data_IF_773659823116
#
_entry.id   IF_773659823116
#
_cell.length_a   1.000
_cell.length_b   1.000
_cell.length_c   1.000
_cell.angle_alpha   90.00
_cell.angle_beta   90.00
_cell.angle_gamma   90.00
#
_symmetry.space_group_name_H-M   'P 1'
#
loop_
_entity.id
_entity.type
_entity.pdbx_description
1 polymer ?
#
# COMPACT_ATOMS: atom_id res chain seq x y z
N UNK A 1 9.11 11.16 10.00
CA UNK A 1 8.31 10.38 8.71
C UNK A 1 7.81 9.48 9.57
N UNK A 2 6.29 9.12 10.07
CA UNK A 2 5.70 8.37 10.61
C UNK A 2 4.81 7.06 10.06
N UNK A 3 4.72 6.10 10.44
CA UNK A 3 3.37 5.33 10.19
C UNK A 3 2.27 4.68 11.14
N UNK A 4 1.86 3.91 11.00
CA UNK A 4 0.72 3.41 11.48
C UNK A 4 0.22 1.99 10.70
N UNK A 5 0.49 0.52 10.65
CA UNK A 5 -0.28 -0.43 9.88
C UNK A 5 -1.39 -0.60 10.60
N UNK A 6 -2.47 -0.43 9.78
CA UNK A 6 -3.72 -0.74 9.99
C UNK A 6 -5.06 -2.09 9.56
N UNK A 7 -3.36 -3.24 9.30
CA UNK A 7 -4.10 -4.38 8.99
C UNK A 7 -4.27 -4.59 7.39
N UNK A 8 -3.97 -5.67 6.73
CA UNK A 8 -4.04 -5.84 5.26
C UNK A 8 -3.39 -4.81 4.71
N UNK A 9 -3.92 -3.91 3.53
CA UNK A 9 -3.38 -2.95 2.63
C UNK A 9 -3.91 -1.49 3.72
N UNK A 10 -4.17 -1.40 4.72
CA UNK A 10 -4.42 -0.28 5.45
C UNK A 10 -3.41 0.31 6.41
N UNK A 11 -2.59 1.20 5.63
CA UNK A 11 -1.62 2.51 6.10
C UNK A 11 -2.02 3.80 6.43
N UNK A 12 -1.83 4.00 7.93
CA UNK A 12 -1.65 5.71 8.10
C UNK A 12 -0.33 6.29 7.94
N UNK A 13 -0.04 7.18 6.84
CA UNK A 13 0.85 7.78 6.19
C UNK A 13 1.07 9.24 6.92
N UNK A 14 2.40 9.29 7.81
CA UNK A 14 2.57 10.91 8.50
C UNK A 14 3.43 11.63 7.70
N UNK A 15 3.52 11.97 6.83
CA UNK A 15 4.61 13.13 5.84
C UNK A 15 4.22 14.07 5.73
N UNK A 16 5.47 15.10 6.16
CA UNK A 16 5.34 16.04 6.06
C UNK A 16 4.78 17.14 6.67
N UNK A 17 4.21 16.51 7.89
CA UNK A 17 3.10 17.00 8.75
C UNK A 17 1.48 16.80 8.33
N UNK A 18 1.23 16.33 7.27
CA UNK A 18 -0.07 15.77 6.63
C UNK A 18 -0.20 13.74 6.67
N UNK A 19 -1.46 13.64 7.24
CA UNK A 19 -1.82 12.67 7.54
C UNK A 19 -2.67 12.32 6.48
N UNK A 20 -2.10 10.75 5.49
CA UNK A 20 -2.50 10.24 4.26
C UNK A 20 -3.47 8.74 4.64
N UNK A 21 -4.63 8.64 4.66
CA UNK A 21 -4.98 7.44 5.19
C UNK A 21 -4.92 6.36 3.76
N UNK A 22 -4.21 5.58 3.81
CA UNK A 22 -4.43 4.62 2.13
C UNK A 22 -4.99 3.29 2.35
N UNK A 23 -5.88 2.92 1.24
CA UNK A 23 -6.74 1.75 1.43
C UNK A 23 -7.15 1.25 2.65
N UNK A 24 -8.24 2.18 3.39
CA UNK A 24 -8.86 1.89 4.43
C UNK A 24 -9.71 0.96 4.49
N UNK A 25 -9.62 -0.05 5.31
CA UNK A 25 -10.68 -1.14 6.02
C UNK A 25 -10.38 -1.10 7.25
N UNK A 26 -11.35 -0.09 7.79
CA UNK A 26 -11.02 -0.25 9.51
C UNK A 26 -12.34 -0.63 10.28
N UNK A 27 -13.20 -0.93 9.70
CA UNK A 27 -14.84 -1.00 10.45
C UNK A 27 -15.73 -2.44 9.57
N UNK A 28 -16.05 -3.06 10.72
CA UNK A 28 -16.76 -3.88 10.01
C UNK A 28 -15.78 -5.14 9.56
N UNK A 29 -16.81 -6.57 9.04
CA UNK A 29 -16.05 -7.56 7.79
C UNK A 29 -15.73 -6.82 6.61
N UNK A 30 -14.83 -7.29 5.81
CA UNK A 30 -14.32 -7.33 4.86
C UNK A 30 -15.21 -8.57 3.89
N UNK A 31 -15.61 -8.29 2.84
CA UNK A 31 -16.46 -9.26 2.23
C UNK A 31 -16.56 -8.88 0.71
N UNK A 32 -16.41 -10.04 -0.45
CA UNK A 32 -16.34 -9.62 -1.50
C UNK A 32 -17.44 -9.82 -2.64
N UNK A 33 -18.31 -9.16 -2.97
CA UNK A 33 -19.78 -8.99 -3.84
C UNK A 33 -20.79 -9.91 -3.13
N UNK A 34 -20.77 -9.81 -1.38
CA UNK A 34 -21.33 -10.36 -0.67
C UNK A 34 -21.18 -11.97 -0.62
N UNK A 35 -20.51 -12.06 -1.15
CA UNK A 35 -20.24 -13.49 -0.38
C UNK A 35 -19.55 -14.28 -0.19
N UNK A 36 -20.01 -14.20 2.11
CA UNK A 36 -19.42 -14.69 2.46
C UNK A 36 -18.80 -15.62 2.82
N UNK A 37 -19.16 -16.90 2.45
CA UNK A 37 -19.14 -18.00 2.33
C UNK A 37 -17.70 -18.56 1.63
N UNK A 38 -17.65 -17.51 0.19
CA UNK A 38 -16.24 -17.82 -0.63
C UNK A 38 -15.03 -17.23 0.26
N UNK A 39 -15.34 -15.73 1.25
CA UNK A 39 -14.30 -15.31 1.43
C UNK A 39 -14.53 -13.96 2.74
N UNK A 40 -14.42 -13.97 3.52
CA UNK A 40 -14.45 -13.01 4.65
C UNK A 40 -13.39 -12.84 5.32
N UNK A 41 -13.12 -11.24 5.88
CA UNK A 41 -12.18 -11.13 6.69
C UNK A 41 -12.82 -10.26 7.58
N UNK A 42 -12.68 -10.64 9.01
CA UNK A 42 -12.42 -10.02 10.16
C UNK A 42 -11.90 -9.59 11.24
N UNK A 43 -11.99 -9.18 11.99
CA UNK A 43 -10.77 -8.10 13.00
C UNK A 43 -11.68 -9.10 14.16
N UNK A 44 -10.58 -9.43 15.22
CA UNK A 44 -11.41 -9.65 16.81
C UNK A 44 -11.58 -8.00 17.47
N UNK A 45 -10.60 -7.18 16.84
CA UNK A 45 -10.30 -5.93 17.74
C UNK A 45 -10.30 -4.99 16.52
N UNK A 46 -11.37 -3.85 16.64
CA UNK A 46 -11.58 -2.46 15.25
C UNK A 46 -10.53 -2.07 15.38
N UNK A 47 -10.17 -0.97 14.74
CA UNK A 47 -9.21 -0.06 14.49
C UNK A 47 -10.25 1.21 14.79
N UNK A 48 -9.20 2.21 15.47
CA UNK A 48 -9.95 3.26 15.94
C UNK A 48 -9.67 3.85 14.37
N UNK A 49 -10.92 5.28 13.94
CA UNK A 49 -10.95 6.01 12.56
C UNK A 49 -9.91 6.49 12.98
N UNK A 50 -8.55 6.52 12.73
CA UNK A 50 -7.53 8.33 12.85
C UNK A 50 -8.61 9.24 12.71
N UNK A 51 -8.52 10.16 13.34
CA UNK A 51 -8.29 11.54 13.21
C UNK A 51 -7.54 12.58 12.25
N UNK A 52 -7.77 13.78 11.78
CA UNK A 52 -6.91 14.73 11.05
C UNK A 52 -6.50 13.89 10.06
N UNK A 53 -7.37 13.50 9.10
CA UNK A 53 -6.68 13.16 8.24
C UNK A 53 -6.95 13.97 7.13
N UNK A 54 -5.73 14.52 6.24
CA UNK A 54 -5.56 15.64 5.23
C UNK A 54 -6.19 14.80 3.98
N UNK A 55 -6.19 13.52 3.37
CA UNK A 55 -5.86 13.13 2.21
C UNK A 55 -6.48 11.56 2.34
N UNK A 56 -6.89 11.09 1.44
CA UNK A 56 -7.67 9.56 1.53
C UNK A 56 -6.93 9.43 0.21
N UNK A 57 -6.38 8.12 -0.07
CA UNK A 57 -5.45 7.95 -1.21
C UNK A 57 -5.93 6.25 -1.06
N UNK A 58 -6.79 5.75 -2.82
CA UNK A 58 -6.92 5.00 -2.94
C UNK A 58 -6.29 3.94 -4.09
N UNK A 59 -5.86 2.96 -4.15
CA UNK A 59 -4.96 2.05 -5.34
C UNK A 59 -5.78 1.40 -6.25
N UNK A 60 -7.30 1.22 -5.54
CA UNK A 60 -8.27 0.86 -6.41
C UNK A 60 -9.43 0.77 -6.26
N UNK A 61 -11.09 0.25 -6.67
CA UNK A 61 -12.13 -0.23 -6.23
C UNK A 61 -12.41 -0.92 -5.56
N UNK A 62 -11.85 -2.02 -5.32
CA UNK A 62 -12.45 -3.37 -4.59
C UNK A 62 -12.53 -2.90 -2.99
N UNK A 63 -13.37 -3.65 -2.57
CA UNK A 63 -13.51 -3.56 -0.78
C UNK A 63 -12.58 -3.44 0.13
N UNK A 64 -11.36 -4.46 -0.61
CA UNK A 64 -10.02 -4.54 0.37
C UNK A 64 -9.39 -3.30 0.53
N UNK A 65 -9.55 -2.10 -0.71
CA UNK A 65 -8.82 -1.07 -0.63
C UNK A 65 -9.88 0.38 -0.10
N UNK A 66 -10.96 0.13 -1.13
CA UNK A 66 -12.05 1.10 -0.86
C UNK A 66 -13.07 0.64 -0.26
N UNK A 67 -12.60 0.27 1.42
CA UNK A 67 -13.80 -0.32 1.66
C UNK A 67 -15.60 0.69 1.92
N UNK A 68 -16.46 0.40 1.54
CA UNK A 68 -17.16 1.13 1.74
C UNK A 68 -17.59 1.19 3.34
N UNK A 69 -18.03 0.43 3.77
CA UNK A 69 -18.38 0.32 5.65
C UNK A 69 -17.59 1.59 5.90
N UNK A 70 -16.21 1.27 5.91
CA UNK A 70 -15.23 2.49 6.55
C UNK A 70 -15.22 3.78 6.47
N UNK A 71 -15.36 3.92 4.46
CA UNK A 71 -15.63 4.94 4.19
C UNK A 71 -17.05 5.66 4.66
N UNK A 72 -18.04 5.19 4.53
CA UNK A 72 -19.13 6.04 4.82
C UNK A 72 -18.96 6.46 6.31
N UNK A 73 -18.30 5.89 7.18
CA UNK A 73 -17.94 6.36 8.69
C UNK A 73 -16.96 7.73 8.27
N UNK A 74 -16.25 7.84 7.63
CA UNK A 74 -15.31 8.99 7.23
C UNK A 74 -15.73 10.38 6.82
N UNK A 75 -15.22 11.44 7.02
CA UNK A 75 -15.89 12.83 7.26
C UNK A 75 -15.90 12.76 5.55
N UNK A 76 -16.81 12.91 4.82
CA UNK A 76 -16.96 13.54 3.12
C UNK A 76 -16.06 14.80 2.59
N UNK A 77 -16.12 15.66 3.16
CA UNK A 77 -15.16 16.43 3.08
C UNK A 77 -14.12 16.76 2.92
N UNK A 78 -13.47 15.06 3.65
CA UNK A 78 -11.74 14.85 2.96
C UNK A 78 -11.69 14.72 1.73
N UNK A 79 -10.43 15.36 1.26
CA UNK A 79 -9.76 14.89 0.07
C UNK A 79 -9.76 13.71 -0.52
N UNK A 80 -10.19 13.43 -1.52
CA UNK A 80 -9.75 11.67 -2.02
C UNK A 80 -8.39 11.46 -3.43
N UNK A 81 -7.71 11.41 -3.20
CA UNK A 81 -7.31 10.59 -4.61
C UNK A 81 -7.28 9.57 -4.79
N UNK A 82 -7.21 8.72 -5.94
CA UNK A 82 -7.42 7.29 -6.36
C UNK A 82 -7.77 6.88 -7.48
N UNK A 83 -7.21 5.28 -8.09
CA UNK A 83 -7.57 5.18 -9.42
C UNK A 83 -9.00 5.78 -9.74
N UNK A 84 -8.87 5.47 -11.30
CA UNK A 84 -10.45 5.83 -12.25
C UNK A 84 -11.54 4.87 -11.38
N UNK A 85 -11.18 3.88 -11.52
CA UNK A 85 -12.19 3.32 -10.32
C UNK A 85 -12.80 3.32 -9.00
N UNK A 86 -11.60 3.74 -7.88
CA UNK A 86 -11.80 3.88 -6.65
C UNK A 86 -12.40 5.45 -6.85
N UNK A 87 -12.11 6.60 -7.47
CA UNK A 87 -12.59 7.68 -7.76
C UNK A 87 -14.46 7.33 -7.86
N UNK A 88 -15.01 6.09 -8.92
CA UNK A 88 -16.16 5.99 -9.27
C UNK A 88 -16.74 5.47 -7.38
N UNK A 89 -16.10 4.92 -6.89
CA UNK A 89 -16.28 4.20 -5.78
C UNK A 89 -17.12 5.32 -4.63
N UNK A 90 -15.91 6.40 -4.71
CA UNK A 90 -16.06 7.32 -3.64
C UNK A 90 -17.48 8.56 -4.31
N UNK A 91 -17.46 8.53 -5.32
CA UNK A 91 -18.13 9.35 -6.04
C UNK A 91 -19.75 9.07 -5.45
N UNK A 92 -20.29 7.58 -5.60
CA UNK A 92 -21.13 6.66 -5.17
C UNK A 92 -21.39 6.94 -3.82
N UNK A 93 -20.40 7.14 -2.85
CA UNK A 93 -20.44 7.45 -1.49
C UNK A 93 -20.36 8.79 -0.77
N UNK A 94 -20.81 9.61 -2.09
CA UNK A 94 -21.00 10.83 -1.69
C UNK A 94 -19.70 12.19 -1.28
N UNK A 95 -18.57 11.27 -1.72
CA UNK A 95 -17.32 12.36 -1.58
C UNK A 95 -17.26 13.46 -2.74
N UNK A 96 -16.98 14.71 -2.54
CA UNK A 96 -17.28 16.01 -3.60
C UNK A 96 -15.99 16.17 -3.90
N UNK A 97 -14.65 15.94 -3.14
CA UNK A 97 -13.35 16.50 -3.38
C UNK A 97 -12.42 15.26 -3.56
N UNK A 98 -12.66 15.25 -5.51
CA UNK A 98 -12.16 13.34 -5.88
C UNK A 98 -11.17 14.27 -6.72
N UNK A 99 -9.74 13.97 -6.58
CA UNK A 99 -9.13 13.43 -7.80
C UNK A 99 -8.52 12.30 -8.09
N UNK A 100 -9.06 11.97 -9.50
CA UNK A 100 -8.57 10.50 -10.16
C UNK A 100 -7.44 11.18 -11.31
N UNK A 101 -6.51 10.29 -10.86
CA UNK A 101 -4.99 9.71 -11.41
C UNK A 101 -4.70 8.76 -12.14
N UNK A 102 -4.70 9.15 -13.78
CA UNK A 102 -4.11 7.80 -14.62
C UNK A 102 -2.66 7.56 -14.26
N UNK A 103 -2.02 6.49 -14.84
CA UNK A 103 -0.56 5.72 -14.30
C UNK A 103 -0.02 7.54 -15.64
N UNK A 104 1.70 7.49 -14.51
CA UNK A 104 2.17 8.93 -14.77
C UNK A 104 1.70 10.15 -14.23
N UNK A 105 0.70 10.23 -13.87
CA UNK A 105 -0.16 11.90 -13.34
C UNK A 105 0.09 11.62 -11.92
N UNK A 106 0.12 12.88 -11.78
CA UNK A 106 0.76 13.57 -9.94
C UNK A 106 -0.65 14.02 -9.51
N UNK A 107 -0.89 14.45 -8.09
CA UNK A 107 -1.25 15.25 -7.44
C UNK A 107 -0.31 15.91 -6.37
N UNK A 108 -0.69 17.04 -6.17
CA UNK A 108 0.40 17.14 -4.35
C UNK A 108 -0.45 18.09 -3.59
N UNK A 109 -0.10 17.10 -2.34
CA UNK A 109 -0.96 17.96 -1.65
C UNK A 109 -0.59 18.68 -0.49
N UNK A 110 -1.24 19.92 -0.66
CA UNK A 110 -0.67 21.07 0.06
C UNK A 110 0.50 21.83 -0.12
N UNK A 111 1.30 21.75 -1.04
CA UNK A 111 2.50 22.15 -2.09
C UNK A 111 3.50 21.42 -0.94
N UNK A 112 3.33 20.37 -0.18
CA UNK A 112 4.40 19.74 0.55
C UNK A 112 4.69 18.21 0.20
N UNK A 113 3.35 16.94 -0.50
CA UNK A 113 3.66 16.21 -0.76
C UNK A 113 3.13 15.69 -2.11
N UNK A 114 4.25 15.74 -3.02
CA UNK A 114 4.00 14.96 -4.39
C UNK A 114 3.68 13.57 -4.30
N UNK A 115 2.66 12.64 -4.73
CA UNK A 115 2.17 11.84 -5.30
C UNK A 115 1.70 11.29 -6.45
N UNK A 116 2.66 10.19 -6.75
CA UNK A 116 2.70 10.18 -8.36
C UNK A 116 2.01 8.70 -8.42
N UNK A 117 1.16 8.29 -9.51
CA UNK A 117 0.10 7.21 -9.93
C UNK A 117 1.47 6.23 -10.77
N UNK A 118 1.53 4.88 -10.88
CA UNK A 118 2.49 3.99 -11.47
C UNK A 118 1.67 3.04 -11.34
N UNK A 119 1.98 2.23 -12.92
CA UNK A 119 1.13 0.80 -13.14
C UNK A 119 1.03 0.13 -12.07
N UNK A 120 0.50 -0.99 -11.37
CA UNK A 120 0.66 -1.65 -10.20
C UNK A 120 -0.28 -3.05 -10.88
N UNK A 121 -1.15 -3.42 -9.91
CA UNK A 121 -1.73 -5.60 -10.57
C UNK A 121 -2.66 -5.06 -11.27
N UNK A 122 -3.00 -6.24 -12.06
CA UNK A 122 -3.80 -6.02 -12.91
C UNK A 122 -5.30 -6.43 -12.29
N UNK A 123 -6.20 -5.53 -12.46
CA UNK A 123 -6.99 -6.12 -12.01
C UNK A 123 -8.66 -6.66 -13.09
N UNK A 124 -8.69 -7.82 -13.39
CA UNK A 124 -9.48 -8.55 -14.11
C UNK A 124 -8.50 -8.77 -15.93
N UNK A 125 -9.02 -8.68 -16.92
CA UNK A 125 -8.54 -8.45 -18.46
C UNK A 125 -8.19 -7.19 -18.77
N UNK A 126 -8.55 -5.97 -18.28
CA UNK A 126 -8.68 -5.06 -18.83
C UNK A 126 -7.88 -3.54 -17.81
N UNK A 127 -8.05 -3.72 -16.61
CA UNK A 127 -7.89 -2.76 -15.70
C UNK A 127 -6.64 -2.79 -15.22
N UNK A 128 -5.51 -1.77 -14.19
CA UNK A 128 -4.72 -1.86 -14.31
C UNK A 128 -4.93 -0.94 -12.57
N UNK A 129 -4.93 -1.49 -11.73
CA UNK A 129 -4.72 -0.48 -10.21
C UNK A 129 -3.30 0.54 -10.32
N UNK A 130 -3.57 1.42 -9.34
CA UNK A 130 -2.59 2.67 -8.58
C UNK A 130 -1.99 1.64 -7.97
N UNK A 131 0.18 1.09 -8.48
CA UNK A 131 0.76 1.54 -7.28
C UNK A 131 1.22 3.13 -7.22
N UNK A 132 2.14 3.77 -6.16
CA UNK A 132 1.98 5.35 -5.74
C UNK A 132 3.67 5.44 -5.05
N UNK A 133 4.07 6.62 -6.09
CA UNK A 133 5.33 7.07 -5.18
C UNK A 133 4.84 8.59 -4.56
N UNK A 134 5.09 8.48 -3.14
CA UNK A 134 5.33 9.77 -2.70
C UNK A 134 6.11 10.00 -2.20
N UNK A 135 6.27 11.94 -2.40
CA UNK A 135 8.00 12.46 -1.98
C UNK A 135 7.07 13.87 -1.41
N UNK A 136 7.96 13.59 -0.28
CA UNK A 136 8.18 14.72 0.56
C UNK A 136 9.23 15.90 -0.16
N UNK A 137 8.81 16.97 -0.37
CA UNK A 137 9.13 17.76 -1.43
C UNK A 137 10.05 18.75 -0.74
N UNK A 138 10.07 18.95 1.13
CA UNK A 138 11.23 19.74 1.71
C UNK A 138 12.36 18.95 1.92
N UNK A 139 12.18 17.60 1.93
CA UNK A 139 13.44 16.50 2.59
C UNK A 139 13.59 15.85 1.29
N UNK A 140 12.84 15.39 0.11
CA UNK A 140 13.37 14.44 -0.82
C UNK A 140 13.26 12.78 -0.41
N UNK A 141 12.63 12.58 0.83
CA UNK A 141 12.29 11.52 1.46
C UNK A 141 11.17 10.70 0.37
N UNK A 142 10.91 9.61 -0.30
CA UNK A 142 10.26 8.93 -0.90
C UNK A 142 9.71 7.47 -0.36
N UNK A 143 8.60 7.24 -0.67
CA UNK A 143 7.44 5.77 -0.60
C UNK A 143 7.08 5.41 -1.75
N UNK A 144 7.62 3.98 -1.72
CA UNK A 144 6.79 3.84 -2.82
C UNK A 144 5.56 2.40 -2.17
N UNK A 145 4.96 2.43 -3.01
CA UNK A 145 3.70 1.39 -2.37
C UNK A 145 3.08 1.13 -3.35
N UNK A 146 2.66 -0.45 -3.67
CA UNK A 146 2.19 -1.41 -4.52
C UNK A 146 1.79 -2.55 -4.08
N UNK A 147 0.64 -2.87 -3.36
CA UNK A 147 -0.39 -3.73 -2.67
C UNK A 147 -0.13 -5.36 -2.84
N UNK A 148 0.16 -5.62 -4.23
CA UNK A 148 0.26 -6.73 -4.81
C UNK A 148 1.36 -7.61 -5.39
N UNK A 149 2.33 -6.77 -5.36
CA UNK A 149 3.61 -7.06 -5.18
C UNK A 149 4.31 -7.21 -7.12
N UNK A 150 3.07 -6.34 -7.95
CA UNK A 150 2.91 -6.27 -9.45
C UNK A 150 4.23 -5.01 -10.21
N UNK A 151 4.88 -4.77 -9.55
CA UNK A 151 5.99 -3.33 -9.64
C UNK A 151 6.63 -3.41 -11.56
N UNK A 152 5.61 -2.19 -11.65
CA UNK A 152 6.31 -1.66 -13.09
C UNK A 152 7.62 -1.32 -13.25
N UNK A 153 8.15 -1.88 -14.22
CA UNK A 153 9.71 -1.51 -14.52
C UNK A 153 9.63 0.04 -14.54
N UNK A 154 9.07 0.75 -14.86
CA UNK A 154 8.76 2.30 -14.71
C UNK A 154 9.29 2.82 -13.52
N UNK A 155 9.07 1.94 -12.66
CA UNK A 155 9.84 2.68 -11.15
C UNK A 155 11.37 2.52 -11.13
N UNK A 156 12.32 2.17 -12.14
CA UNK A 156 13.21 2.24 -12.47
C UNK A 156 14.30 3.69 -12.43
N UNK A 157 12.98 4.67 -12.91
CA UNK A 157 13.50 5.83 -13.30
C UNK A 157 13.54 6.92 -11.92
N UNK A 158 12.82 6.06 -10.87
CA UNK A 158 12.71 6.85 -9.59
C UNK A 158 13.96 6.84 -8.53
N UNK A 159 14.42 5.51 -9.13
CA UNK A 159 15.84 5.24 -8.13
C UNK A 159 16.47 6.14 -7.17
N UNK A 160 17.15 6.54 -6.44
CA UNK A 160 16.60 5.37 -5.11
C UNK A 160 15.42 6.25 -4.52
N UNK A 161 14.11 4.96 -3.89
CA UNK A 161 13.21 5.26 -3.03
C UNK A 161 13.80 5.05 -1.83
N UNK A 162 13.06 5.82 -0.84
CA UNK A 162 13.76 5.38 0.66
C UNK A 162 12.99 4.07 1.27
N UNK A 163 11.40 4.10 1.04
CA UNK A 163 10.63 3.05 1.77
C UNK A 163 9.98 2.46 0.52
N UNK A 164 9.95 1.08 0.79
CA UNK A 164 8.86 0.37 -0.23
C UNK A 164 8.01 -0.14 0.79
N UNK A 165 6.79 -0.11 1.12
CA UNK A 165 5.15 -1.01 0.82
C UNK A 165 4.85 -2.04 0.16
N UNK A 166 5.37 -3.03 0.33
CA UNK A 166 4.79 -4.26 -0.81
C UNK A 166 4.97 -5.45 0.21
N UNK A 167 4.15 -6.81 -0.83
CA UNK A 167 4.13 -7.96 -0.46
C UNK A 167 5.84 -8.23 0.20
N UNK A 168 5.76 -8.99 0.60
CA UNK A 168 6.99 -9.93 1.04
C UNK A 168 6.43 -11.66 0.67
N UNK A 169 5.82 -12.06 1.00
CA UNK A 169 5.17 -13.17 1.11
C UNK A 169 4.06 -13.63 -0.18
N UNK A 170 4.46 -14.66 -0.87
CA UNK A 170 3.67 -14.95 -1.82
C UNK A 170 1.89 -15.87 -1.20
N UNK A 171 1.05 -15.16 -2.01
CA UNK A 171 -0.09 -15.73 -1.56
C UNK A 171 -0.20 -16.44 -2.81
N UNK A 172 -0.82 -18.02 -2.87
CA UNK A 172 -0.95 -18.95 -4.03
C UNK A 172 -2.27 -19.81 -3.95
N UNK A 173 -2.81 -19.93 -5.65
CA UNK A 173 -3.85 -20.22 -5.65
C UNK A 173 -3.18 -21.64 -6.33
N UNK A 174 -3.99 -22.99 -5.82
CA UNK A 174 -3.23 -24.04 -6.48
C UNK A 174 -3.58 -23.83 -7.84
N UNK A 175 -3.10 -24.51 -9.02
CA UNK A 175 -2.92 -24.38 -10.56
C UNK A 175 -3.16 -22.86 -10.71
N UNK A 176 -3.60 -22.02 -10.26
CA UNK A 176 -3.65 -20.44 -10.89
C UNK A 176 -2.17 -19.80 -10.69
N UNK A 177 -1.64 -20.07 -9.46
CA UNK A 177 -0.17 -19.67 -9.17
C UNK A 177 -0.63 -18.45 -8.20
N UNK A 178 0.60 -17.98 -7.80
CA UNK A 178 0.41 -16.89 -7.04
C UNK A 178 -0.39 -15.36 -7.37
N UNK A 179 -1.60 -14.45 -6.85
CA UNK A 179 -2.11 -13.82 -7.04
C UNK A 179 -1.47 -12.68 -6.19
N UNK A 180 -1.00 -12.51 -5.29
CA UNK A 180 0.14 -11.72 -4.74
C UNK A 180 1.36 -12.40 -4.63
N UNK A 181 1.97 -11.63 -4.90
CA UNK A 181 3.66 -11.53 -5.80
C UNK A 181 4.70 -10.54 -4.44
N UNK A 182 5.05 -11.93 -3.59
CA UNK A 182 6.23 -10.93 -2.34
C UNK A 182 6.91 -11.07 -2.87
N UNK A 183 8.00 -12.70 -2.53
CA UNK A 183 8.99 -13.05 -2.33
C UNK A 183 9.91 -12.59 -3.37
N UNK A 184 9.92 -13.07 -4.53
CA UNK A 184 10.68 -12.57 -5.52
C UNK A 184 10.85 -11.35 -6.78
N UNK A 185 9.46 -10.75 -6.70
CA UNK A 185 8.79 -9.36 -7.21
C UNK A 185 9.26 -8.07 -5.59
N UNK A 186 9.31 -8.91 -4.54
CA UNK A 186 9.66 -7.66 -3.51
C UNK A 186 11.55 -7.79 -3.58
N UNK A 187 12.23 -8.58 -3.86
CA UNK A 187 13.33 -8.89 -4.06
C UNK A 187 14.04 -8.00 -5.22
N UNK A 188 13.39 -8.43 -6.40
CA UNK A 188 13.41 -7.87 -7.72
C UNK A 188 12.78 -6.28 -7.31
N UNK A 189 12.07 -5.44 -7.10
CA UNK A 189 11.77 -4.03 -6.50
C UNK A 189 13.05 -3.69 -5.67
N UNK A 190 13.59 -4.20 -4.73
CA UNK A 190 14.48 -3.99 -3.88
C UNK A 190 15.98 -3.68 -4.67
N UNK A 191 16.59 -4.43 -5.93
CA UNK A 191 17.25 -4.45 -6.33
C UNK A 191 17.38 -3.07 -7.30
N UNK A 192 15.90 -2.97 -7.59
CA UNK A 192 15.66 -1.54 -8.52
C UNK A 192 15.83 -0.02 -7.91
N UNK A 193 15.42 -0.39 -6.58
CA UNK A 193 15.05 0.88 -6.17
C UNK A 193 16.01 1.46 -4.70
N UNK A 194 16.70 0.22 -4.48
CA UNK A 194 17.52 0.01 -3.01
C UNK A 194 16.90 0.87 -1.85
N UNK A 195 15.61 0.24 -1.58
CA UNK A 195 15.03 1.05 -0.01
C UNK A 195 15.94 0.77 1.06
N UNK A 196 15.91 1.95 2.00
CA UNK A 196 16.30 1.83 3.24
C UNK A 196 15.55 1.00 3.94
N UNK A 197 14.05 0.80 3.96
CA UNK A 197 13.38 -0.29 4.35
C UNK A 197 12.03 -0.38 3.51
N UNK A 198 11.74 -1.88 4.13
CA UNK A 198 10.64 -2.51 3.66
C UNK A 198 10.09 -3.04 4.24
N UNK A 199 8.72 -3.03 4.32
CA UNK A 199 7.45 -2.66 5.06
C UNK A 199 6.31 -3.71 4.46
N UNK A 200 5.83 -4.62 4.69
CA UNK A 200 5.13 -5.47 4.24
C UNK A 200 3.52 -5.46 4.26
N UNK A 201 2.79 -5.61 3.18
CA UNK A 201 1.23 -5.38 3.04
C UNK A 201 0.76 -6.96 2.94
N UNK A 202 -0.90 -6.42 2.26
CA UNK A 202 -1.62 -7.62 2.04
C UNK A 202 -1.73 -8.74 2.64
N UNK A 203 -0.68 -9.22 3.38
CA UNK A 203 -1.02 -10.17 4.16
C UNK A 203 -0.79 -10.15 5.27
N UNK A 204 -1.22 -9.53 6.53
CA UNK A 204 -0.84 -9.57 7.56
C UNK A 204 -2.23 -8.67 8.48
N UNK A 205 -1.43 -8.66 9.90
CA UNK A 205 -2.53 -7.65 11.17
C UNK A 205 -3.01 -8.86 11.74
N UNK A 206 -4.13 -8.26 12.25
CA UNK A 206 -4.95 -8.74 13.56
C UNK A 206 -5.95 -9.32 12.62
N UNK A 207 -6.06 -9.69 11.62
CA UNK A 207 -6.98 -10.36 10.81
C UNK A 207 -7.07 -11.57 10.63
N UNK A 208 -8.49 -12.41 11.30
CA UNK A 208 -8.77 -13.91 10.70
C UNK A 208 -9.66 -13.55 9.45
N UNK A 209 -9.04 -14.46 8.29
CA UNK A 209 -9.85 -14.76 7.29
C UNK A 209 -10.15 -16.20 7.12
N UNK A 210 -11.35 -16.22 6.66
CA UNK A 210 -12.46 -17.31 6.32
C UNK A 210 -12.96 -17.61 5.22
N UNK A 211 -12.89 -18.76 4.67
CA UNK A 211 -14.40 -19.02 3.34
C UNK A 211 -13.61 -19.93 2.85
N UNK A 212 -13.90 -20.41 1.63
CA UNK A 212 -13.14 -21.48 0.69
C UNK A 212 -12.55 -21.11 -0.12
N UNK A 213 -11.95 -19.94 -0.20
CA UNK A 213 -10.95 -19.34 -0.96
C UNK A 213 -9.92 -19.64 0.26
N UNK A 214 -9.79 -19.16 1.67
CA UNK A 214 -8.91 -19.04 2.31
C UNK A 214 -8.30 -20.45 2.53
N UNK A 215 -9.43 -21.79 2.50
CA UNK A 215 -8.89 -23.13 2.54
C UNK A 215 -7.64 -23.65 1.36
N UNK A 216 -7.93 -22.75 0.42
CA UNK A 216 -7.13 -22.91 -0.83
C UNK A 216 -6.06 -22.42 -1.12
N UNK A 217 -6.02 -21.06 -0.06
CA UNK A 217 -4.91 -20.01 -0.59
C UNK A 217 -3.52 -20.86 0.64
N UNK A 218 -2.32 -20.80 0.04
CA UNK A 218 -1.18 -21.06 1.02
C UNK A 218 -0.34 -19.93 0.74
N UNK A 219 0.42 -19.35 1.91
CA UNK A 219 1.31 -18.60 1.76
C UNK A 219 2.65 -18.95 1.99
N UNK A 220 3.47 -18.39 1.05
CA UNK A 220 5.11 -18.93 1.30
C UNK A 220 6.27 -17.81 0.83
N UNK A 221 6.88 -17.82 1.55
CA UNK A 221 8.03 -17.15 3.14
C UNK A 221 7.50 -16.31 4.12
N UNK A 222 8.60 -15.87 4.70
CA UNK A 222 8.40 -14.87 5.98
C UNK A 222 9.27 -13.79 5.69
N UNK A 223 9.06 -12.68 6.80
CA UNK A 223 9.78 -11.54 6.75
C UNK A 223 11.39 -11.80 7.24
N UNK A 224 11.77 -12.56 7.75
CA UNK A 224 13.12 -13.34 8.23
C UNK A 224 13.61 -14.14 7.45
N UNK A 225 12.67 -14.94 6.58
CA UNK A 225 13.60 -15.10 4.74
C UNK A 225 13.69 -13.95 3.67
N UNK A 226 12.93 -12.97 3.99
CA UNK A 226 13.11 -12.11 3.07
C UNK A 226 14.44 -11.15 3.48
N UNK A 227 14.83 -10.91 4.55
CA UNK A 227 15.34 -10.37 5.14
C UNK A 227 16.88 -10.85 4.63
N UNK A 228 16.92 -12.35 5.24
CA UNK A 228 17.93 -13.34 4.79
C UNK A 228 18.55 -12.57 3.25
N UNK A 229 17.47 -13.09 2.48
CA UNK A 229 17.17 -12.99 1.11
C UNK A 229 17.93 -11.39 0.21
N UNK A 230 17.65 -10.68 1.31
CA UNK A 230 18.28 -9.13 0.86
C UNK A 230 19.96 -9.38 1.39
N UNK A 231 20.07 -9.55 2.10
CA UNK A 231 21.03 -9.66 2.71
C UNK A 231 22.13 -10.62 1.67
N UNK A 232 21.77 -11.98 1.44
CA UNK A 232 22.74 -12.62 0.41
C UNK A 232 23.10 -11.90 -1.18
N UNK A 233 21.71 -11.20 -1.15
CA UNK A 233 22.00 -9.92 -2.48
C UNK A 233 22.90 -9.14 -2.19
N UNK A 234 23.29 -8.73 -1.01
CA UNK A 234 24.00 -7.78 -0.80
C UNK A 234 23.60 -5.74 -0.48
N UNK A 235 22.13 -6.59 -0.34
CA UNK A 235 21.41 -5.35 -0.18
C UNK A 235 21.33 -4.98 1.20
N UNK A 236 21.21 -3.37 1.57
CA UNK A 236 21.46 -3.08 2.74
C UNK A 236 20.00 -2.55 3.86
N UNK A 237 18.95 -2.97 2.93
CA UNK A 237 17.17 -2.47 3.07
C UNK A 237 16.90 -3.64 4.22
N UNK A 238 16.00 -2.89 5.20
CA UNK A 238 15.76 -3.26 6.29
C UNK A 238 14.32 -4.00 6.46
N UNK A 239 14.06 -5.12 6.61
CA UNK A 239 12.59 -5.24 6.68
C UNK A 239 12.31 -4.78 7.66
N UNK A 240 10.74 -4.22 8.59
CA UNK A 240 10.40 -3.78 9.62
C UNK A 240 8.58 -4.23 9.21
N UNK A 241 8.73 -5.43 10.41
CA UNK A 241 7.25 -5.85 10.40
C UNK A 241 6.80 -4.88 11.32
N UNK A 242 5.77 -4.20 11.34
CA UNK A 242 4.58 -3.18 12.39
C UNK A 242 4.25 -3.63 13.14
N UNK A 243 3.74 -3.44 13.99
CA UNK A 243 2.72 -4.00 15.38
C UNK A 243 1.46 -3.32 14.60
N UNK A 244 0.73 -4.16 14.27
CA UNK A 244 -0.68 -3.58 14.02
C UNK A 244 -1.03 -2.50 15.03
N UNK A 245 -1.97 -1.33 14.44
CA UNK A 245 -2.78 -0.09 15.29
C UNK A 245 -1.17 0.41 15.86
N UNK A 246 0.42 0.45 15.85
CA UNK A 246 1.02 1.00 16.46
C UNK A 246 1.39 2.26 15.59
N UNK A 247 1.87 3.47 15.98
CA UNK A 247 2.58 3.94 15.34
C UNK A 247 4.05 4.27 15.76
N UNK A 248 4.87 4.01 14.82
CA UNK A 248 6.31 4.22 14.31
C UNK A 248 6.90 5.30 13.67
N UNK A 249 8.35 4.97 13.95
CA UNK A 249 9.09 6.30 13.39
C UNK A 249 9.90 5.42 12.43
N UNK A 250 10.20 6.03 11.12
CA UNK A 250 11.02 5.38 10.11
C UNK A 250 12.43 5.83 10.58
N UNK A 251 13.48 4.82 10.56
CA UNK A 251 14.68 5.10 10.39
C UNK A 251 15.31 5.42 9.55
N UNK A 252 15.12 6.21 9.16
CA UNK A 252 15.72 7.59 7.47
C UNK A 252 16.97 7.90 7.70
N UNK A 253 18.14 7.93 6.85
CA UNK A 253 18.77 8.52 6.75
C UNK A 253 18.87 9.11 5.74
N UNK A 254 19.24 10.87 5.55
CA UNK A 254 19.27 11.75 4.41
C UNK A 254 20.61 10.89 3.29
N UNK A 255 20.04 10.43 2.10
CA UNK A 255 21.38 9.99 1.23
C UNK A 255 21.92 11.50 1.17
N UNK A 256 23.00 11.30 1.03
CA UNK A 256 23.85 12.25 0.09
C UNK A 256 23.41 12.73 -1.19
N UNK A 257 22.97 13.92 -1.13
CA UNK A 257 22.51 14.46 -2.45
C UNK A 257 23.63 13.90 -3.85
N UNK A 258 23.78 13.21 -4.34
CA UNK A 258 25.21 13.08 -5.50
C UNK A 258 24.89 14.55 -5.92
N UNK A 259 26.40 14.78 -6.21
CA UNK A 259 26.09 15.90 -6.49
C UNK A 259 26.47 15.70 -8.17
N UNK A 260 25.28 15.94 -8.92
CA UNK A 260 25.54 16.54 -10.35
C UNK A 260 26.83 17.05 -10.69
N UNK A 261 27.67 16.59 -10.59
CA UNK A 261 28.95 17.63 -11.38
C UNK A 261 28.57 17.82 -12.60
N UNK A 262 28.36 19.17 -13.09
CA UNK A 262 27.98 19.43 -14.70
C UNK A 262 29.29 19.04 -15.44
#
# INVERSE_FOLDING_TARGET
MYLTYLDSNSWLIEIAGKRILLDPWLVGPLVFGNIDWLFKGTRPKERPIPDNIDLILLSQGLEDHAHPPTLKQLDRNIPVVGSPNAAKVVQELGYTSITSLGHGESFTLNQSVEIKAVPGSPIGPTLLENGYLLKELASGFTISDEPHGYHSPSLKQFAPVDVVITPIIDLVLPIVGPFIKGTKSALEVAQWLQPQVMLPTAAGGDVEFEGLLIKLLRAVGSAAEFQATLEQNHLKTRVIEPTPGSRFELPLERRALAAYLF
#
